data_IF_352212153643
#
_entry.id   IF_352212153643
#
_cell.length_a   1.000
_cell.length_b   1.000
_cell.length_c   1.000
_cell.angle_alpha   90.00
_cell.angle_beta   90.00
_cell.angle_gamma   90.00
#
_symmetry.space_group_name_H-M   'P 1'
#
loop_
_entity.id
_entity.type
_entity.pdbx_description
1 polymer ?
#
# COMPACT_ATOMS: atom_id res chain seq x y z
N UNK A 1 -6.10 23.27 -9.61
CA UNK A 1 -4.97 23.20 -8.71
C UNK A 1 -4.43 23.69 -7.53
N UNK A 2 -5.39 22.61 -7.04
CA UNK A 2 -5.00 22.43 -5.17
C UNK A 2 -3.43 21.46 -4.88
N UNK A 3 -2.64 22.68 -4.32
CA UNK A 3 -1.29 22.12 -4.10
C UNK A 3 -1.16 21.58 -2.92
N UNK A 4 -0.93 20.15 -2.68
CA UNK A 4 -0.66 19.52 -1.42
C UNK A 4 0.63 20.35 -0.97
N UNK A 5 -0.28 21.14 0.55
CA UNK A 5 0.56 21.62 0.75
C UNK A 5 1.92 20.83 1.61
N UNK A 6 3.19 21.70 1.08
CA UNK A 6 4.86 20.74 1.81
C UNK A 6 5.17 20.60 3.23
N UNK A 7 3.62 21.24 4.13
CA UNK A 7 3.40 20.34 5.52
C UNK A 7 3.55 19.21 5.65
N UNK A 8 2.21 18.74 4.70
CA UNK A 8 1.52 17.58 5.54
C UNK A 8 2.38 16.44 4.68
N UNK A 9 3.73 16.84 3.95
CA UNK A 9 4.62 15.30 3.44
C UNK A 9 5.69 15.51 4.68
N UNK A 10 5.91 16.33 5.69
CA UNK A 10 7.04 16.99 6.61
C UNK A 10 6.54 15.86 7.57
N UNK A 11 5.04 16.02 8.01
CA UNK A 11 4.68 15.15 9.20
C UNK A 11 5.30 13.33 9.19
N UNK A 12 5.07 12.84 8.18
CA UNK A 12 5.24 11.81 7.64
C UNK A 12 6.46 11.32 7.51
N UNK A 13 7.13 11.47 8.07
CA UNK A 13 8.58 11.72 8.05
C UNK A 13 9.15 11.58 9.58
N UNK A 14 9.37 10.46 10.50
CA UNK A 14 10.17 10.71 11.74
C UNK A 14 8.95 10.77 13.05
N UNK A 15 8.83 9.34 13.67
CA UNK A 15 8.67 9.25 14.81
C UNK A 15 8.09 7.46 15.06
N UNK A 16 8.50 6.82 14.92
CA UNK A 16 7.67 5.45 15.06
C UNK A 16 8.73 4.45 15.93
N UNK A 17 8.95 4.19 16.73
CA UNK A 17 9.44 2.93 17.68
C UNK A 17 8.18 1.95 17.37
N UNK A 18 7.66 1.78 16.52
CA UNK A 18 6.95 1.15 15.93
C UNK A 18 6.16 -0.21 16.45
N UNK A 19 5.17 -0.16 17.46
CA UNK A 19 4.89 -1.81 18.10
C UNK A 19 3.84 -2.19 16.08
N UNK A 20 3.86 -3.62 15.37
CA UNK A 20 3.61 -3.57 14.34
C UNK A 20 2.11 -3.30 14.18
N UNK A 21 1.46 -2.34 13.26
CA UNK A 21 0.23 -1.89 13.35
C UNK A 21 -0.38 -3.19 13.11
N UNK A 22 -1.44 -2.51 14.11
CA UNK A 22 -2.62 -3.92 14.22
C UNK A 22 -3.89 -3.64 12.86
N UNK A 23 -3.22 -5.29 11.98
CA UNK A 23 -3.73 -5.09 10.65
C UNK A 23 -5.20 -6.04 10.54
N UNK A 24 -5.63 -6.41 11.81
CA UNK A 24 -7.16 -6.69 11.58
C UNK A 24 -8.33 -5.71 11.51
N UNK A 25 -8.11 -4.66 11.95
CA UNK A 25 -9.01 -3.41 11.34
C UNK A 25 -8.96 -3.59 9.97
N UNK A 26 -7.97 -3.65 9.46
CA UNK A 26 -8.01 -3.49 7.85
C UNK A 26 -8.42 -5.03 7.10
N UNK A 27 -8.10 -6.48 8.10
CA UNK A 27 -8.49 -7.00 7.23
C UNK A 27 -10.18 -7.39 7.23
N UNK A 28 -11.10 -6.73 8.50
CA UNK A 28 -12.01 -6.59 9.02
C UNK A 28 -12.87 -5.69 7.90
N UNK A 29 -11.93 -4.70 7.45
CA UNK A 29 -12.81 -3.89 6.47
C UNK A 29 -12.33 -4.63 5.34
N UNK A 30 -11.56 -5.18 4.53
CA UNK A 30 -11.41 -5.51 3.09
C UNK A 30 -12.64 -6.90 3.52
N UNK A 31 -12.45 -7.58 4.13
CA UNK A 31 -13.78 -8.61 4.37
C UNK A 31 -14.81 -8.41 4.09
N UNK A 32 -15.17 -7.06 4.35
CA UNK A 32 -16.63 -6.91 4.82
C UNK A 32 -17.42 -5.99 3.32
N UNK A 33 -16.17 -5.13 2.65
CA UNK A 33 -15.95 -4.75 1.56
C UNK A 33 -16.28 -5.91 0.27
N UNK A 34 -15.79 -6.71 0.37
CA UNK A 34 -15.77 -7.91 -0.36
C UNK A 34 -16.80 -8.92 -0.32
N UNK A 35 -17.35 -8.87 0.49
CA UNK A 35 -18.71 -9.80 1.34
C UNK A 35 -18.23 -11.43 1.95
N UNK A 36 -16.76 -11.13 2.06
CA UNK A 36 -16.10 -12.58 2.67
C UNK A 36 -16.80 -12.63 3.93
N UNK A 37 -17.03 -13.67 4.17
CA UNK A 37 -17.15 -14.61 5.58
C UNK A 37 -16.08 -15.05 5.88
N UNK A 38 -16.10 -15.46 7.22
CA UNK A 38 -14.96 -16.37 7.77
C UNK A 38 -15.15 -17.66 7.62
N UNK A 39 -16.30 -18.11 6.94
CA UNK A 39 -16.13 -19.67 6.26
C UNK A 39 -15.30 -19.69 4.73
N UNK A 40 -15.75 -18.66 4.13
CA UNK A 40 -14.76 -18.57 2.74
C UNK A 40 -13.32 -18.25 3.17
N UNK A 41 -13.02 -17.02 4.05
CA UNK A 41 -11.75 -17.48 4.01
C UNK A 41 -11.10 -18.27 4.96
N UNK A 42 -11.75 -19.23 5.60
CA UNK A 42 -11.39 -20.42 6.43
C UNK A 42 -11.09 -21.44 5.05
N UNK A 43 -11.47 -21.92 4.25
CA UNK A 43 -11.67 -22.27 2.85
C UNK A 43 -10.31 -21.94 2.34
N UNK A 44 -9.82 -20.55 1.80
CA UNK A 44 -8.44 -20.11 1.71
C UNK A 44 -7.53 -19.88 1.95
N UNK A 45 -7.88 -20.33 3.40
CA UNK A 45 -6.36 -20.53 4.51
C UNK A 45 -5.95 -21.08 5.04
N UNK A 46 -7.28 -22.37 5.17
CA UNK A 46 -7.01 -23.26 5.28
C UNK A 46 -7.08 -23.43 7.48
N UNK A 47 -6.71 -21.97 7.74
CA UNK A 47 -7.08 -21.77 9.22
C UNK A 47 -9.02 -21.93 9.37
N UNK A 48 -9.10 -23.06 10.62
CA UNK A 48 -10.39 -22.96 10.84
C UNK A 48 -11.27 -21.57 11.01
N UNK A 49 -12.34 -21.63 11.03
CA UNK A 49 -13.45 -21.11 11.24
C UNK A 49 -13.74 -20.01 13.05
N UNK A 50 -13.20 -21.45 14.18
CA UNK A 50 -13.40 -20.58 15.10
C UNK A 50 -11.56 -20.42 15.35
N UNK A 51 -10.87 -20.45 14.80
CA UNK A 51 -10.06 -19.69 14.77
C UNK A 51 -9.53 -18.25 14.27
N UNK A 52 -9.65 -18.48 13.13
CA UNK A 52 -10.09 -16.99 12.69
C UNK A 52 -11.08 -16.18 13.21
N UNK A 53 -11.67 -16.55 13.98
CA UNK A 53 -13.34 -15.90 14.74
C UNK A 53 -12.51 -15.30 15.44
N UNK A 54 -11.70 -16.13 16.51
CA UNK A 54 -10.35 -15.61 17.52
C UNK A 54 -9.03 -14.75 17.48
N UNK A 55 -8.86 -14.52 16.62
CA UNK A 55 -7.89 -13.72 15.20
C UNK A 55 -8.56 -12.87 15.27
N UNK A 56 -9.70 -12.73 14.53
CA UNK A 56 -10.04 -11.34 13.92
C UNK A 56 -11.44 -10.77 14.34
N UNK A 57 -11.31 -11.18 16.39
CA UNK A 57 -12.05 -10.66 16.98
C UNK A 57 -12.53 -9.31 16.80
N UNK A 58 -13.49 -8.34 16.89
CA UNK A 58 -13.89 -6.99 16.42
C UNK A 58 -13.12 -6.50 17.87
N UNK A 59 -13.51 -6.79 19.19
CA UNK A 59 -12.84 -6.30 20.50
C UNK A 59 -11.62 -7.17 20.68
N UNK A 60 -10.33 -6.14 20.57
CA UNK A 60 -9.09 -6.24 20.79
C UNK A 60 -8.86 -7.11 21.98
N UNK A 61 -9.51 -6.83 23.16
CA UNK A 61 -9.14 -7.67 24.13
C UNK A 61 -9.45 -9.09 24.25
N UNK A 62 -9.96 -9.64 23.59
CA UNK A 62 -10.91 -10.75 23.24
C UNK A 62 -10.26 -11.82 22.01
N UNK A 63 -9.32 -11.10 21.39
CA UNK A 63 -8.25 -11.51 20.22
C UNK A 63 -7.34 -12.79 20.88
N UNK A 64 -7.18 -13.47 20.14
CA UNK A 64 -5.92 -14.35 20.64
C UNK A 64 -4.95 -13.90 19.51
N UNK A 65 -3.49 -14.09 19.81
CA UNK A 65 -2.18 -13.83 19.78
C UNK A 65 -2.52 -14.58 18.27
N UNK A 66 -1.91 -13.68 16.82
CA UNK A 66 -1.66 -14.42 15.85
C UNK A 66 -0.70 -14.62 15.33
N UNK A 67 -0.24 -15.39 14.59
CA UNK A 67 1.17 -15.42 14.13
C UNK A 67 1.75 -15.10 13.44
N UNK A 68 2.94 -14.62 12.96
CA UNK A 68 3.13 -14.10 11.15
C UNK A 68 2.89 -15.09 10.20
N UNK A 69 2.91 -16.06 10.31
CA UNK A 69 2.62 -17.06 9.01
C UNK A 69 1.01 -17.27 9.31
N UNK A 70 0.20 -17.11 10.06
CA UNK A 70 -1.06 -16.95 10.19
C UNK A 70 -1.58 -15.40 9.29
N UNK A 71 -0.93 -14.67 9.89
CA UNK A 71 -1.30 -13.21 9.14
C UNK A 71 -0.45 -12.94 7.55
N UNK A 72 -0.05 -13.64 7.43
CA UNK A 72 0.88 -13.87 5.85
C UNK A 72 0.02 -14.18 4.88
N UNK A 73 -1.34 -15.47 5.40
CA UNK A 73 -1.80 -16.70 4.64
C UNK A 73 -3.06 -15.73 4.73
N UNK A 74 -3.16 -15.28 5.79
CA UNK A 74 -5.17 -14.25 5.68
C UNK A 74 -4.83 -13.14 4.81
N UNK A 75 -3.51 -12.34 4.38
CA UNK A 75 -3.36 -11.44 3.66
C UNK A 75 -3.57 -11.63 2.36
N UNK A 76 -2.94 -12.80 1.83
CA UNK A 76 -2.58 -13.38 0.87
C UNK A 76 -3.84 -14.03 0.17
N UNK A 77 -4.60 -14.74 1.21
CA UNK A 77 -5.93 -14.89 0.69
C UNK A 77 -6.98 -13.94 -0.03
N UNK A 78 -6.40 -12.82 0.64
CA UNK A 78 -7.12 -11.53 0.46
C UNK A 78 -6.73 -10.45 -0.64
N UNK A 79 -5.59 -11.35 -1.29
CA UNK A 79 -5.00 -10.70 -2.54
C UNK A 79 -4.05 -9.54 -2.29
N UNK A 80 -3.26 -9.57 -0.67
CA UNK A 80 -2.78 -8.84 -0.40
C UNK A 80 -1.04 -8.93 0.32
N UNK A 81 -0.17 -8.38 0.56
CA UNK A 81 0.66 -8.48 0.91
C UNK A 81 1.05 -7.77 1.82
N UNK A 82 1.85 -8.30 2.84
CA UNK A 82 2.35 -7.69 4.23
C UNK A 82 3.05 -5.80 4.19
N UNK A 83 3.03 -5.45 3.09
CA UNK A 83 3.87 -4.17 2.82
C UNK A 83 2.62 -3.25 2.77
N UNK A 84 1.95 -4.15 1.21
CA UNK A 84 0.43 -3.40 0.76
C UNK A 84 -0.44 -3.19 2.70
N UNK A 85 -0.57 -4.07 2.88
CA UNK A 85 -1.47 -4.11 4.37
C UNK A 85 -0.81 -2.65 5.31
N UNK A 86 0.54 -2.93 5.50
CA UNK A 86 1.14 -1.87 6.08
C UNK A 86 0.75 -0.49 5.50
N UNK A 87 1.78 0.08 4.53
CA UNK A 87 1.01 0.63 3.94
C UNK A 87 -0.27 1.46 3.64
N UNK A 88 -1.02 0.53 3.41
CA UNK A 88 -2.37 0.84 3.41
C UNK A 88 -3.07 1.18 5.16
N UNK A 89 -2.67 0.30 5.67
CA UNK A 89 -2.83 1.01 7.07
C UNK A 89 -2.44 2.16 7.68
N UNK A 90 -1.12 2.31 7.56
CA UNK A 90 -0.21 3.76 7.49
C UNK A 90 -0.84 4.90 6.72
N UNK A 91 -1.11 5.10 5.46
CA UNK A 91 -1.17 5.70 4.53
C UNK A 91 -3.03 6.45 4.95
N UNK A 92 -3.76 5.52 5.66
CA UNK A 92 -4.84 5.86 5.74
C UNK A 92 -5.65 5.77 7.17
N UNK A 93 -3.93 6.38 7.94
CA UNK A 93 -4.20 6.20 9.80
C UNK A 93 -5.19 7.47 9.67
N UNK A 94 -5.60 8.54 8.84
CA UNK A 94 -6.11 9.82 9.15
C UNK A 94 -7.41 10.09 7.92
N UNK A 95 -7.34 8.76 7.32
CA UNK A 95 -8.65 9.07 6.30
C UNK A 95 -9.80 7.99 6.56
N UNK A 96 -10.92 8.66 6.09
CA UNK A 96 -12.19 8.39 5.95
C UNK A 96 -12.47 6.94 5.54
N UNK A 97 -12.85 6.50 6.07
CA UNK A 97 -13.55 4.26 5.68
C UNK A 97 -13.82 4.91 3.64
N UNK A 98 -14.70 5.98 3.66
CA UNK A 98 -15.24 6.20 2.34
C UNK A 98 -14.44 6.28 1.26
N UNK A 99 -13.23 7.06 1.61
CA UNK A 99 -11.41 7.47 0.96
C UNK A 99 -10.90 6.70 0.34
N UNK A 100 -10.74 5.37 1.27
CA UNK A 100 -9.76 4.44 1.02
C UNK A 100 -10.17 3.61 -0.47
N UNK A 101 -11.42 3.49 -0.32
CA UNK A 101 -11.85 2.57 -1.37
C UNK A 101 -11.74 3.28 -2.88
N UNK A 102 -12.26 4.07 -2.80
CA UNK A 102 -11.93 5.38 -3.64
C UNK A 102 -10.48 5.36 -4.44
N UNK A 103 -9.10 5.22 -3.73
CA UNK A 103 -7.38 5.23 -3.81
C UNK A 103 -6.96 3.92 -3.70
N UNK A 104 -8.03 2.58 -3.33
CA UNK A 104 -7.26 1.11 -3.62
C UNK A 104 -6.58 1.10 -4.85
N UNK A 105 -6.88 1.15 -6.07
CA UNK A 105 -6.48 0.98 -7.29
C UNK A 105 -5.18 1.86 -7.16
N UNK A 106 -5.34 2.99 -7.17
CA UNK A 106 -3.56 3.90 -6.70
C UNK A 106 -2.82 3.50 -6.00
N UNK A 107 -3.16 3.19 -4.81
CA UNK A 107 -2.30 2.40 -3.38
C UNK A 107 -1.98 1.03 -3.68
N UNK A 108 -2.30 0.05 -4.51
CA UNK A 108 -1.84 -1.41 -4.75
C UNK A 108 -0.63 -0.39 -6.23
N UNK A 109 -1.45 0.06 -6.95
CA UNK A 109 -0.74 0.15 -8.41
C UNK A 109 0.97 1.21 -7.59
N UNK A 110 1.15 1.99 -6.68
CA UNK A 110 2.23 2.42 -6.22
C UNK A 110 2.96 1.33 -5.24
N UNK A 111 2.06 0.42 -4.35
CA UNK A 111 2.70 -0.71 -3.76
C UNK A 111 3.36 -1.66 -4.89
N UNK A 112 3.05 -1.61 -5.82
CA UNK A 112 3.88 -2.90 -7.18
C UNK A 112 4.61 -2.15 -7.51
N UNK A 113 4.97 -0.56 -7.93
CA UNK A 113 5.68 0.04 -8.13
C UNK A 113 6.92 0.03 -7.57
N UNK A 114 6.81 0.47 -6.19
CA UNK A 114 7.62 0.47 -4.43
C UNK A 114 8.23 -0.95 -4.67
N UNK A 115 7.29 -2.00 -4.33
CA UNK A 115 8.14 -3.44 -4.82
C UNK A 115 9.95 -3.47 -5.39
N UNK A 116 9.11 -3.67 -6.67
CA UNK A 116 10.74 -3.59 -7.34
C UNK A 116 11.65 -2.09 -7.57
N UNK A 117 11.05 -1.01 -6.80
CA UNK A 117 12.10 0.06 -7.26
C UNK A 117 12.77 0.16 -6.80
N UNK A 118 13.09 0.05 -4.92
CA UNK A 118 15.08 -0.28 -4.09
C UNK A 118 15.74 -1.41 -5.12
N UNK A 119 15.50 -2.65 -5.62
CA UNK A 119 16.19 -3.55 -6.51
C UNK A 119 16.69 -2.70 -7.56
N UNK A 120 15.97 -2.10 -8.53
CA UNK A 120 16.27 -1.18 -9.76
C UNK A 120 17.32 -0.12 -9.22
N UNK A 121 17.12 0.28 -8.77
CA UNK A 121 18.11 1.17 -7.44
C UNK A 121 19.22 1.04 -7.26
N UNK A 122 19.35 0.21 -6.46
CA UNK A 122 20.36 -0.89 -5.99
C UNK A 122 21.64 -1.33 -7.28
N UNK A 123 21.16 -1.60 -8.10
CA UNK A 123 21.47 -2.04 -9.46
C UNK A 123 21.83 -1.19 -10.16
N UNK A 124 21.09 0.07 -10.16
CA UNK A 124 21.43 0.62 -11.11
C UNK A 124 22.85 1.67 -10.43
N UNK A 125 22.98 2.22 -8.70
CA UNK A 125 23.80 2.44 -8.22
C UNK A 125 24.79 2.01 -8.29
N UNK A 126 25.09 0.24 -8.85
CA UNK A 126 26.40 -0.64 -8.53
C UNK A 126 27.33 -0.52 -10.03
N UNK A 127 25.68 -0.10 -10.97
CA UNK A 127 26.36 0.37 -12.29
C UNK A 127 27.02 1.86 -12.20
N UNK A 128 26.54 2.28 -11.62
CA UNK A 128 27.41 4.16 -11.61
C UNK A 128 28.61 4.12 -11.03
N UNK A 129 29.54 3.74 -11.82
CA UNK A 129 31.01 3.75 -11.21
C UNK A 129 30.99 5.11 -9.71
N UNK A 130 31.84 4.73 -8.38
CA UNK A 130 31.84 5.49 -7.73
C UNK A 130 30.65 6.05 -6.30
N UNK A 131 29.53 5.49 -6.24
CA UNK A 131 28.73 5.36 -5.79
C UNK A 131 29.00 3.90 -4.59
N UNK A 132 29.77 3.91 -3.95
CA UNK A 132 29.96 3.01 -2.15
C UNK A 132 28.47 3.38 -1.87
N UNK A 133 27.69 2.43 -1.05
CA UNK A 133 26.25 2.56 -0.33
C UNK A 133 26.44 3.17 0.77
N UNK A 134 27.57 3.64 1.34
CA UNK A 134 28.13 4.73 2.22
C UNK A 134 27.50 6.29 2.34
N UNK A 135 27.78 6.47 0.76
CA UNK A 135 27.08 7.58 0.90
C UNK A 135 25.74 8.20 0.91
N UNK A 136 24.76 6.63 0.72
CA UNK A 136 23.27 7.02 1.37
C UNK A 136 23.21 7.21 2.46
N UNK A 137 22.65 8.62 2.25
CA UNK A 137 22.54 9.27 3.81
C UNK A 137 20.19 9.48 3.75
N UNK A 138 19.93 8.81 5.59
CA UNK A 138 18.73 8.81 5.60
C UNK A 138 17.93 10.03 5.36
N UNK A 139 19.10 11.26 5.59
CA UNK A 139 18.47 12.94 5.27
C UNK A 139 17.60 12.95 4.22
N UNK A 140 18.06 12.43 2.70
CA UNK A 140 17.72 12.27 1.63
C UNK A 140 16.46 11.80 1.58
N UNK A 141 15.82 10.47 2.46
CA UNK A 141 14.52 9.97 1.85
C UNK A 141 13.70 11.23 1.52
N UNK A 142 13.18 12.28 2.54
CA UNK A 142 12.29 13.19 1.97
C UNK A 142 12.37 13.97 0.84
N UNK A 143 14.08 14.20 -0.14
CA UNK A 143 14.35 14.86 -1.17
C UNK A 143 13.85 13.50 -1.85
N UNK A 144 14.23 12.68 -2.16
CA UNK A 144 13.86 11.39 -3.14
C UNK A 144 12.67 11.29 -2.99
N UNK A 145 11.40 11.41 -2.39
CA UNK A 145 9.81 11.20 -1.79
C UNK A 145 9.31 12.32 -3.02
N UNK A 146 10.06 13.72 -2.48
CA UNK A 146 9.09 14.61 -3.28
C UNK A 146 9.52 14.09 -4.64
N UNK A 147 11.07 13.71 -5.08
CA UNK A 147 11.09 13.77 -6.84
C UNK A 147 10.25 12.68 -7.49
N UNK A 148 9.95 11.60 -6.45
CA UNK A 148 9.40 10.27 -6.70
C UNK A 148 7.46 10.85 -7.25
N UNK A 149 7.31 11.50 -6.24
CA UNK A 149 5.71 11.77 -6.23
C UNK A 149 5.85 12.90 -7.23
N UNK A 150 6.51 13.92 -7.53
CA UNK A 150 6.37 14.80 -8.99
C UNK A 150 6.16 13.63 -10.49
N UNK A 151 7.46 13.07 -10.16
CA UNK A 151 7.47 12.03 -11.67
C UNK A 151 6.22 10.97 -11.77
N UNK A 152 5.83 10.64 -10.50
CA UNK A 152 4.53 9.73 -10.58
C UNK A 152 3.28 10.28 -11.18
N UNK A 153 3.14 11.77 -10.41
CA UNK A 153 1.99 12.55 -11.01
C UNK A 153 1.69 13.12 -13.06
N UNK A 154 3.47 13.34 -13.11
CA UNK A 154 3.89 13.66 -14.65
C UNK A 154 3.26 12.24 -15.45
N UNK A 155 4.06 11.32 -14.86
CA UNK A 155 3.54 9.58 -15.63
C UNK A 155 2.32 9.73 -15.95
N UNK A 156 1.55 9.43 -14.57
CA UNK A 156 -0.28 9.59 -14.71
C UNK A 156 -0.74 10.43 -15.30
N UNK A 157 -0.11 11.50 -15.59
CA UNK A 157 -0.93 12.87 -16.54
C UNK A 157 -0.78 12.88 -17.92
N UNK A 158 0.42 11.79 -18.66
CA UNK A 158 0.58 11.10 -19.39
C UNK A 158 -0.08 10.53 -20.15
N UNK A 159 -0.35 9.59 -19.31
CA UNK A 159 -1.47 8.38 -19.58
C UNK A 159 -2.76 9.29 -19.65
N UNK A 160 -3.22 9.95 -18.87
CA UNK A 160 -4.76 9.91 -19.05
C UNK A 160 -4.75 10.75 -19.82
N UNK A 161 -3.72 11.51 -20.79
CA UNK A 161 -3.57 12.27 -21.65
C UNK A 161 -3.87 11.45 -22.79
N UNK A 162 -3.30 10.54 -23.26
CA UNK A 162 -2.59 9.35 -24.18
C UNK A 162 -4.34 8.44 -24.14
N UNK A 163 -4.55 7.96 -22.79
CA UNK A 163 -6.12 7.36 -23.22
C UNK A 163 -7.49 9.01 -23.39
N UNK A 164 -7.14 10.04 -23.48
CA UNK A 164 -7.97 11.08 -24.20
C UNK A 164 -7.91 11.20 -25.64
N UNK A 165 -6.48 11.47 -26.12
CA UNK A 165 -6.57 11.21 -27.13
C UNK A 165 -7.18 10.11 -28.30
N UNK A 166 -6.57 8.63 -27.68
CA UNK A 166 -7.23 7.98 -28.42
C UNK A 166 -8.96 7.60 -28.30
N UNK A 167 -9.35 8.00 -27.05
CA UNK A 167 -11.09 8.16 -27.32
C UNK A 167 -11.60 9.03 -28.35
N UNK A 168 -10.56 10.21 -28.82
CA UNK A 168 -11.37 11.00 -29.68
C UNK A 168 -11.25 10.28 -30.98
N UNK A 169 -10.01 10.14 -31.26
CA UNK A 169 -9.81 9.21 -32.72
C UNK A 169 -10.32 8.00 -33.06
N UNK A 170 -11.19 7.34 -31.66
CA UNK A 170 -12.29 6.17 -31.86
C UNK A 170 -13.52 6.81 -32.33
N UNK A 171 -14.33 7.81 -31.35
CA UNK A 171 -15.27 8.66 -32.05
C UNK A 171 -15.48 9.78 -33.33
N UNK A 172 -14.17 10.09 -33.78
CA UNK A 172 -13.99 9.94 -35.51
C UNK A 172 -13.98 9.27 -36.51
N UNK A 173 -14.33 7.70 -35.94
CA UNK A 173 -14.41 7.02 -36.95
C UNK A 173 -15.64 6.14 -36.72
N UNK A 174 -17.00 6.75 -36.44
CA UNK A 174 -18.19 6.52 -36.39
C UNK A 174 -18.53 7.77 -37.36
#
# INVERSE_FOLDING_TARGET
MSYVSSQALSSCVMNDRASLPNFVPFILHVMARRRITLRQLGSKTGISKSRLGLLLHGTIERRATMSVDELQVILHALDYDVVHAYIQSKACEDLEVTQLDRHDPLISMLCDAFINLPRILISTLDDLDGVDGTEVRREWAGAIQRTVVSRLIDGVRDIMNRRARLAESEDFRL
#
